data_IF_532527698568
#
_entry.id   IF_532527698568
#
_cell.length_a   1.000
_cell.length_b   1.000
_cell.length_c   1.000
_cell.angle_alpha   90.00
_cell.angle_beta   90.00
_cell.angle_gamma   90.00
#
_symmetry.space_group_name_H-M   'P 1'
#
loop_
_entity.id
_entity.type
_entity.pdbx_description
1 polymer ?
#
# COMPACT_ATOMS: atom_id res chain seq x y z
N UNK A 1 -26.12 -47.75 22.79
CA UNK A 1 -25.50 -47.07 24.38
C UNK A 1 -24.56 -46.03 24.29
N UNK A 2 -25.41 -44.88 23.49
CA UNK A 2 -25.87 -43.77 24.48
C UNK A 2 -24.63 -43.42 25.76
N UNK A 3 -24.30 -42.05 25.06
CA UNK A 3 -24.35 -41.01 26.12
C UNK A 3 -23.32 -39.56 25.44
N UNK A 4 -23.80 -38.50 24.52
CA UNK A 4 -23.61 -37.20 24.83
C UNK A 4 -22.90 -36.60 26.01
N UNK A 5 -21.64 -36.03 25.97
CA UNK A 5 -21.71 -35.05 26.92
C UNK A 5 -20.32 -33.64 26.69
N UNK A 6 -20.43 -33.26 26.15
CA UNK A 6 -19.43 -31.64 26.32
C UNK A 6 -19.69 -31.33 28.17
N UNK A 7 -18.78 -30.93 28.51
CA UNK A 7 -18.61 -30.50 30.30
C UNK A 7 -16.97 -29.61 30.32
N UNK A 8 -16.87 -29.06 30.13
CA UNK A 8 -16.68 -27.58 30.36
C UNK A 8 -15.90 -27.72 31.97
N UNK A 9 -14.83 -27.01 32.01
CA UNK A 9 -14.11 -25.88 32.46
C UNK A 9 -14.50 -26.02 34.46
N UNK A 10 -13.57 -26.52 35.26
CA UNK A 10 -13.35 -25.77 36.30
C UNK A 10 -11.91 -25.17 36.41
N UNK A 11 -12.25 -23.96 37.28
CA UNK A 11 -11.00 -23.40 37.80
C UNK A 11 -10.15 -24.04 38.57
N UNK A 12 -9.28 -23.09 40.03
CA UNK A 12 -8.29 -23.33 40.81
C UNK A 12 -7.73 -24.75 41.05
N UNK A 13 -6.17 -24.58 41.24
CA UNK A 13 -5.38 -23.13 41.97
C UNK A 13 -3.88 -23.87 42.10
N UNK A 14 -3.32 -22.27 42.21
CA UNK A 14 -2.29 -22.41 42.28
C UNK A 14 -1.42 -22.98 43.65
N UNK A 15 0.33 -23.17 43.87
CA UNK A 15 0.82 -24.22 44.25
C UNK A 15 0.96 -25.69 44.65
N UNK A 16 1.61 -26.57 44.27
CA UNK A 16 2.62 -27.15 44.81
C UNK A 16 3.05 -28.44 43.45
N UNK A 17 4.76 -28.28 43.60
CA UNK A 17 5.75 -28.99 43.40
C UNK A 17 6.10 -29.22 41.95
N UNK A 18 7.33 -29.07 41.39
CA UNK A 18 8.33 -29.83 41.65
C UNK A 18 9.03 -30.54 40.66
N UNK A 19 10.08 -30.62 40.14
CA UNK A 19 10.60 -31.22 39.11
C UNK A 19 10.29 -32.25 37.82
N UNK A 20 10.35 -32.07 36.98
CA UNK A 20 11.52 -32.68 35.65
C UNK A 20 12.17 -31.69 35.02
N UNK A 21 13.52 -31.73 35.20
CA UNK A 21 14.19 -31.35 33.72
C UNK A 21 13.92 -32.50 32.21
N UNK A 22 13.71 -32.15 31.32
CA UNK A 22 13.68 -32.88 30.34
C UNK A 22 13.28 -32.38 28.95
N UNK A 23 13.97 -31.67 28.20
CA UNK A 23 14.04 -31.39 26.66
C UNK A 23 12.81 -31.82 26.06
N UNK A 24 12.64 -31.54 25.11
CA UNK A 24 11.76 -31.06 24.03
C UNK A 24 11.57 -29.46 23.35
N UNK A 25 12.07 -28.71 23.24
CA UNK A 25 12.31 -27.93 22.36
C UNK A 25 11.71 -28.56 21.34
N UNK A 26 10.20 -28.71 20.59
CA UNK A 26 10.09 -28.52 19.35
C UNK A 26 10.62 -27.07 18.27
N UNK A 27 11.54 -27.00 18.36
CA UNK A 27 12.19 -26.54 17.49
C UNK A 27 11.40 -26.19 16.36
N UNK A 28 10.82 -25.15 16.48
CA UNK A 28 9.92 -24.37 15.51
C UNK A 28 11.02 -23.79 13.85
N UNK A 29 11.58 -24.56 13.57
CA UNK A 29 12.75 -23.90 12.35
C UNK A 29 11.96 -24.23 11.46
N UNK A 30 10.83 -23.17 11.39
CA UNK A 30 10.71 -22.51 10.09
C UNK A 30 11.53 -21.16 10.01
N UNK A 31 12.77 -22.24 9.24
CA UNK A 31 13.62 -20.99 8.81
C UNK A 31 13.18 -21.07 7.06
N UNK A 32 12.11 -19.88 6.99
CA UNK A 32 12.41 -19.11 6.24
C UNK A 32 13.42 -18.65 5.57
N UNK A 33 13.82 -18.82 4.30
CA UNK A 33 14.79 -17.85 3.86
C UNK A 33 15.09 -16.39 4.28
N UNK A 34 16.50 -15.76 5.10
CA UNK A 34 16.68 -14.46 4.73
C UNK A 34 17.07 -13.77 3.57
N UNK A 35 16.46 -14.20 2.46
CA UNK A 35 16.38 -13.62 1.13
C UNK A 35 15.14 -12.49 0.94
N UNK A 36 15.71 -11.58 0.77
CA UNK A 36 14.26 -9.99 0.88
C UNK A 36 13.47 -10.65 -0.08
N UNK A 37 12.20 -11.09 0.48
CA UNK A 37 10.94 -11.62 0.18
C UNK A 37 10.65 -10.98 -1.36
N UNK A 38 10.01 -11.86 -2.29
CA UNK A 38 9.75 -11.68 -3.46
C UNK A 38 8.95 -10.43 -3.56
N UNK A 39 8.98 -9.45 -4.46
CA UNK A 39 8.02 -8.37 -4.85
C UNK A 39 6.33 -8.91 -5.03
N UNK A 40 6.48 -10.24 -5.33
CA UNK A 40 4.94 -10.61 -5.09
C UNK A 40 4.08 -11.25 -3.59
N UNK A 41 4.95 -11.59 -2.54
CA UNK A 41 5.20 -11.93 -1.23
C UNK A 41 5.26 -10.49 -0.61
N UNK A 42 5.86 -9.80 -0.78
CA UNK A 42 6.17 -8.44 -0.31
C UNK A 42 4.53 -7.79 -0.35
N UNK A 43 3.83 -7.48 -1.30
CA UNK A 43 2.83 -7.34 -2.09
C UNK A 43 1.48 -7.67 -0.95
N UNK A 44 1.43 -9.19 -0.96
CA UNK A 44 1.05 -9.75 -0.13
C UNK A 44 1.15 -9.46 1.33
N UNK A 45 1.83 -9.77 1.98
CA UNK A 45 1.99 -9.08 3.04
C UNK A 45 2.17 -7.94 3.61
N UNK A 46 1.91 -6.88 2.57
CA UNK A 46 1.29 -6.20 2.55
C UNK A 46 0.17 -5.09 3.31
N UNK A 47 -0.91 -6.18 1.84
CA UNK A 47 -2.33 -6.27 1.74
C UNK A 47 -2.77 -6.34 2.95
N UNK A 48 -2.05 -7.83 3.65
CA UNK A 48 -2.48 -8.08 5.00
C UNK A 48 -2.43 -7.50 6.13
N UNK A 49 -1.19 -6.74 6.12
CA UNK A 49 -0.81 -5.66 6.86
C UNK A 49 -1.80 -4.48 7.12
N UNK A 50 -2.48 -3.68 5.68
CA UNK A 50 -3.28 -2.68 5.97
C UNK A 50 -4.55 -3.24 6.49
N UNK A 51 -4.82 -5.06 6.02
CA UNK A 51 -6.38 -5.37 6.41
C UNK A 51 -6.20 -5.42 7.94
N UNK A 52 -5.42 -6.01 8.66
CA UNK A 52 -5.29 -5.84 10.13
C UNK A 52 -4.94 -4.62 10.71
N UNK A 53 -4.16 -3.64 10.10
CA UNK A 53 -4.09 -2.49 10.64
C UNK A 53 -2.38 -2.74 11.15
N UNK A 54 -1.39 -3.30 10.41
CA UNK A 54 -0.10 -3.23 10.93
C UNK A 54 0.47 -2.40 10.02
N UNK A 55 -0.19 -1.76 8.88
CA UNK A 55 0.42 -1.17 8.55
C UNK A 55 0.36 0.40 8.04
N UNK A 56 -1.04 1.07 8.89
CA UNK A 56 -1.89 2.17 9.10
C UNK A 56 -0.61 3.47 8.80
N UNK A 57 -0.01 2.79 9.98
CA UNK A 57 1.34 4.14 10.50
C UNK A 57 2.32 3.96 9.52
N UNK A 58 2.83 3.34 8.68
CA UNK A 58 3.46 2.80 7.88
C UNK A 58 3.31 3.00 6.39
N UNK A 59 4.33 4.08 6.05
CA UNK A 59 3.96 4.19 4.13
C UNK A 59 4.81 3.17 3.49
N UNK A 60 4.41 2.92 2.37
CA UNK A 60 5.07 1.35 1.59
C UNK A 60 6.13 1.45 1.42
N UNK A 61 6.83 2.26 1.40
CA UNK A 61 8.49 2.25 0.90
C UNK A 61 8.56 1.57 2.68
N UNK A 62 8.48 2.35 3.83
CA UNK A 62 8.60 1.94 5.04
C UNK A 62 8.60 0.63 5.07
N UNK A 63 7.72 -0.28 5.11
CA UNK A 63 7.15 -1.06 4.85
C UNK A 63 8.07 -2.38 4.48
N UNK A 64 8.19 -1.35 3.23
CA UNK A 64 9.05 -2.48 2.32
C UNK A 64 10.35 -2.37 2.82
N UNK A 65 11.31 -1.36 3.00
CA UNK A 65 12.47 -1.38 3.71
C UNK A 65 12.04 -2.34 5.06
N UNK A 66 11.39 -2.38 5.73
CA UNK A 66 11.63 -3.13 7.48
C UNK A 66 11.13 -4.63 7.26
N UNK A 67 10.21 -5.06 5.87
CA UNK A 67 9.70 -6.06 6.21
C UNK A 67 9.83 -7.24 4.54
N UNK A 68 10.29 -6.41 4.04
CA UNK A 68 10.97 -7.11 2.32
C UNK A 68 12.33 -6.96 1.79
N UNK A 69 12.81 -6.03 2.73
CA UNK A 69 14.49 -6.36 2.34
C UNK A 69 15.12 -5.18 2.16
N UNK A 70 16.69 -5.45 1.79
CA UNK A 70 17.82 -4.23 1.51
C UNK A 70 17.45 -4.12 0.07
N UNK A 71 17.19 -4.80 -0.56
CA UNK A 71 17.17 -4.67 -2.17
C UNK A 71 15.81 -3.78 -2.31
N UNK A 72 14.94 -3.87 -1.85
CA UNK A 72 13.23 -3.56 -1.61
C UNK A 72 13.78 -1.90 -1.54
N UNK A 73 14.32 -1.36 -0.15
CA UNK A 73 14.63 -0.39 -0.05
C UNK A 73 15.88 0.25 -0.76
N UNK A 74 16.69 0.03 -1.51
CA UNK A 74 17.41 0.30 -2.33
C UNK A 74 16.96 0.39 -3.26
N UNK A 75 16.13 0.08 -4.51
CA UNK A 75 14.93 0.61 -5.16
C UNK A 75 14.15 1.61 -4.90
N UNK A 76 13.70 1.50 -3.69
CA UNK A 76 12.89 2.98 -3.33
C UNK A 76 13.18 3.76 -2.85
N UNK A 77 14.85 3.90 -3.16
CA UNK A 77 15.25 5.12 -3.31
C UNK A 77 15.91 5.37 -4.02
N UNK A 78 16.08 4.62 -4.96
CA UNK A 78 16.39 4.92 -6.57
C UNK A 78 15.26 5.32 -7.13
N UNK A 79 13.79 5.00 -6.97
CA UNK A 79 12.58 6.11 -7.44
C UNK A 79 12.99 7.67 -6.77
N UNK A 80 13.04 7.77 -5.53
CA UNK A 80 13.18 8.52 -4.87
C UNK A 80 14.21 9.56 -5.59
N UNK A 81 15.32 9.21 -6.06
CA UNK A 81 16.34 10.31 -7.22
C UNK A 81 15.50 9.89 -8.01
N UNK A 82 15.22 9.72 -8.90
CA UNK A 82 14.63 9.71 -10.52
C UNK A 82 13.27 10.89 -10.34
N UNK A 83 12.89 10.61 -9.24
CA UNK A 83 11.40 11.70 -9.07
C UNK A 83 11.80 13.17 -8.79
N UNK A 84 13.35 12.79 -7.77
CA UNK A 84 14.21 14.46 -7.62
C UNK A 84 14.69 15.02 -8.67
N UNK A 85 15.08 13.79 -9.75
CA UNK A 85 15.98 14.36 -10.81
C UNK A 85 15.13 14.82 -11.82
N UNK A 86 13.83 14.55 -11.61
CA UNK A 86 12.93 14.76 -12.85
C UNK A 86 12.26 15.96 -12.69
N UNK A 87 13.58 17.30 -12.60
CA UNK A 87 12.90 18.54 -13.29
C UNK A 87 12.18 18.85 -14.24
N UNK A 88 11.20 18.81 -14.91
CA UNK A 88 10.70 19.34 -16.22
C UNK A 88 10.65 18.19 -17.19
N UNK A 89 9.71 17.13 -17.36
CA UNK A 89 8.88 16.19 -18.26
C UNK A 89 7.83 16.46 -17.93
N UNK A 90 6.97 17.32 -17.44
CA UNK A 90 5.78 17.80 -17.38
C UNK A 90 4.66 17.25 -18.34
N UNK A 91 4.02 16.41 -18.47
CA UNK A 91 3.14 15.88 -19.51
C UNK A 91 2.63 17.28 -20.30
N UNK A 92 2.68 17.64 -21.48
CA UNK A 92 2.22 18.47 -22.30
C UNK A 92 1.01 18.61 -22.20
N UNK A 93 0.31 19.75 -21.73
CA UNK A 93 -1.07 20.72 -21.58
C UNK A 93 -1.97 19.65 -22.64
N UNK A 94 -2.98 19.26 -21.77
CA UNK A 94 -3.78 18.32 -22.64
C UNK A 94 -4.81 19.14 -23.96
N UNK A 95 -4.71 18.87 -25.18
CA UNK A 95 -5.45 19.26 -25.63
C UNK A 95 -7.04 18.65 -26.11
N UNK A 96 -6.86 17.68 -25.43
CA UNK A 96 -8.29 17.61 -25.54
C UNK A 96 -9.15 18.03 -24.02
N UNK A 97 -10.22 18.40 -24.14
CA UNK A 97 -11.02 18.87 -23.01
C UNK A 97 -11.56 17.66 -22.06
N UNK A 98 -11.77 17.75 -20.48
CA UNK A 98 -11.82 16.89 -19.83
C UNK A 98 -13.56 16.57 -20.20
N UNK A 99 -13.82 15.23 -20.28
CA UNK A 99 -15.34 14.45 -20.14
C UNK A 99 -15.74 15.54 -18.77
N UNK A 100 -16.89 15.54 -19.16
CA UNK A 100 -18.06 16.41 -17.91
C UNK A 100 -18.19 15.21 -16.73
N UNK A 101 -18.39 13.92 -17.24
CA UNK A 101 -18.77 12.81 -16.24
C UNK A 101 -17.64 12.44 -15.14
N UNK A 102 -16.02 13.16 -15.83
CA UNK A 102 -15.14 12.93 -14.81
C UNK A 102 -14.88 14.01 -13.66
N UNK A 103 -14.70 13.40 -12.27
CA UNK A 103 -14.66 14.36 -11.51
C UNK A 103 -12.66 14.58 -10.99
N UNK A 104 -12.20 15.33 -11.14
CA UNK A 104 -10.93 15.58 -11.35
C UNK A 104 -10.58 16.43 -10.02
N UNK A 105 -9.68 15.56 -8.64
CA UNK A 105 -9.38 16.86 -7.52
C UNK A 105 -8.58 18.19 -7.74
N UNK A 106 -9.12 18.68 -6.83
CA UNK A 106 -8.85 20.10 -7.09
C UNK A 106 -8.07 20.59 -6.40
N UNK A 107 -7.10 20.06 -5.31
CA UNK A 107 -6.14 20.25 -4.63
C UNK A 107 -5.37 18.80 -4.18
N UNK A 108 -4.12 18.78 -3.93
CA UNK A 108 -3.59 17.80 -3.26
C UNK A 108 -4.21 16.48 -2.00
N UNK A 109 -4.48 15.59 -2.41
CA UNK A 109 -5.37 15.48 -0.88
C UNK A 109 -4.46 15.33 0.28
N UNK A 110 -5.26 15.66 1.41
CA UNK A 110 -4.03 16.07 2.89
C UNK A 110 -3.43 14.56 3.47
N UNK A 111 -3.69 13.54 2.73
CA UNK A 111 -3.26 12.27 2.91
C UNK A 111 -1.75 12.37 2.25
N UNK A 112 -1.38 12.82 1.44
CA UNK A 112 -0.19 13.10 0.48
C UNK A 112 0.77 14.49 1.02
N UNK A 113 0.03 15.46 1.72
CA UNK A 113 0.86 16.55 1.79
C UNK A 113 2.24 16.16 2.28
N UNK A 114 2.18 15.01 2.55
CA UNK A 114 4.50 15.17 3.21
C UNK A 114 4.80 14.30 2.24
N UNK A 115 4.62 14.19 0.80
CA UNK A 115 5.19 13.95 -0.12
C UNK A 115 5.23 14.93 -0.78
N UNK A 116 6.88 14.50 -1.92
CA UNK A 116 6.92 15.77 -2.95
C UNK A 116 6.24 16.59 -3.55
N UNK A 117 5.75 18.02 -3.73
CA UNK A 117 4.57 17.85 -4.76
C UNK A 117 3.96 17.30 -6.06
N UNK A 118 5.29 16.81 -6.85
CA UNK A 118 4.93 15.72 -7.72
C UNK A 118 4.56 14.58 -7.53
N UNK A 119 5.03 13.60 -6.76
CA UNK A 119 4.63 12.57 -5.85
C UNK A 119 2.73 12.15 -5.49
N UNK A 120 2.67 13.68 -4.50
CA UNK A 120 1.40 13.64 -4.30
C UNK A 120 0.52 14.58 -5.25
N UNK A 121 0.80 14.97 -5.54
CA UNK A 121 -0.19 15.06 -7.49
C UNK A 121 -0.67 13.71 -7.79
N UNK A 122 0.37 13.17 -7.86
CA UNK A 122 0.32 11.43 -8.59
C UNK A 122 -0.40 10.57 -8.27
N UNK A 123 -0.47 10.87 -6.86
CA UNK A 123 -1.11 9.33 -5.71
C UNK A 123 -2.50 9.72 -5.85
N UNK A 124 -2.76 11.43 -5.42
CA UNK A 124 -4.19 11.72 -5.30
C UNK A 124 -4.88 11.78 -6.40
N UNK A 125 -4.43 11.65 -7.88
CA UNK A 125 -4.65 11.68 -9.18
C UNK A 125 -5.06 10.06 -9.24
N UNK A 126 -4.21 9.51 -8.94
CA UNK A 126 -4.51 7.56 -8.98
C UNK A 126 -5.43 7.02 -8.37
N UNK A 127 -5.75 7.93 -6.96
CA UNK A 127 -6.95 7.14 -6.23
C UNK A 127 -7.84 7.86 -6.80
N UNK A 128 -8.58 9.21 -7.69
CA UNK A 128 -9.41 9.61 -7.99
C UNK A 128 -9.65 9.02 -9.22
N UNK A 129 -8.40 8.48 -10.23
CA UNK A 129 -8.92 8.01 -11.34
C UNK A 129 -9.76 6.12 -10.93
N UNK A 130 -8.93 5.70 -9.85
CA UNK A 130 -9.70 4.17 -9.10
C UNK A 130 -11.07 4.54 -9.03
N UNK A 131 -11.21 5.61 -7.87
CA UNK A 131 -12.87 6.42 -7.62
C UNK A 131 -13.35 6.01 -8.88
N UNK A 132 -13.09 6.99 -9.74
CA UNK A 132 -13.84 7.31 -10.97
C UNK A 132 -13.59 5.77 -11.95
N UNK A 133 -13.13 5.14 -12.12
CA UNK A 133 -12.78 3.34 -12.33
C UNK A 133 -13.92 2.80 -12.04
N UNK A 134 -14.06 2.75 -10.76
CA UNK A 134 -15.32 1.55 -9.72
C UNK A 134 -16.41 2.10 -9.89
N UNK A 135 -16.60 3.79 -9.97
CA UNK A 135 -18.01 4.64 -10.83
C UNK A 135 -18.26 4.23 -12.20
N UNK A 136 -17.24 4.00 -12.95
CA UNK A 136 -17.75 3.56 -14.07
C UNK A 136 -18.25 5.01 -14.58
N UNK A 137 -17.15 5.95 -14.27
CA UNK A 137 -17.18 7.44 -15.16
C UNK A 137 -16.58 7.77 -16.21
N UNK A 138 -15.38 6.81 -16.15
CA UNK A 138 -14.31 7.53 -16.96
C UNK A 138 -14.39 7.26 -18.32
N UNK A 139 -15.84 6.90 -19.12
CA UNK A 139 -16.11 6.05 -20.29
C UNK A 139 -14.81 5.69 -21.21
N UNK A 140 -14.60 6.03 -22.23
CA UNK A 140 -13.12 6.07 -22.71
C UNK A 140 -11.68 6.60 -21.79
N UNK A 141 -11.54 7.56 -20.99
CA UNK A 141 -10.89 8.03 -20.67
C UNK A 141 -9.81 7.21 -19.89
N UNK A 142 -8.84 7.02 -20.62
CA UNK A 142 -7.34 6.20 -19.91
C UNK A 142 -6.93 6.88 -19.36
N UNK A 143 -6.12 6.23 -18.62
CA UNK A 143 -4.56 6.83 -17.60
C UNK A 143 -3.82 7.82 -17.99
N UNK A 144 -3.15 7.05 -19.28
CA UNK A 144 -2.37 7.95 -20.28
C UNK A 144 -2.73 7.92 -21.72
N UNK A 145 -2.96 8.55 -22.13
CA UNK A 145 -3.21 8.44 -23.54
C UNK A 145 -2.88 9.73 -24.54
N UNK A 146 -2.68 9.88 -26.20
CA UNK A 146 -2.39 10.61 -26.36
C UNK A 146 -3.32 11.67 -26.76
N UNK A 147 -2.87 12.70 -26.58
CA UNK A 147 -3.76 14.05 -26.26
C UNK A 147 -4.20 14.12 -24.90
N UNK A 148 -3.87 13.86 -23.97
CA UNK A 148 -4.36 14.08 -22.53
C UNK A 148 -5.20 13.08 -22.03
N UNK A 149 -4.47 12.28 -21.39
CA UNK A 149 -5.33 11.06 -20.47
C UNK A 149 -5.81 12.11 -19.15
N UNK A 150 -6.22 10.76 -18.33
CA UNK A 150 -6.54 11.05 -16.98
C UNK A 150 -5.69 11.85 -16.05
N UNK A 151 -4.48 11.20 -16.08
CA UNK A 151 -3.39 12.09 -15.57
C UNK A 151 -2.59 13.56 -16.06
N UNK A 152 -2.82 13.91 -17.04
CA UNK A 152 -2.62 14.89 -17.77
C UNK A 152 -3.44 15.84 -17.10
N UNK A 153 -5.08 15.56 -16.95
CA UNK A 153 -6.28 16.17 -16.86
C UNK A 153 -6.05 16.59 -15.43
N UNK A 154 -5.81 15.37 -14.67
CA UNK A 154 -6.20 16.06 -13.31
C UNK A 154 -5.07 16.45 -12.86
N UNK A 155 -3.66 16.70 -13.37
CA UNK A 155 -2.28 16.83 -12.57
C UNK A 155 -2.43 18.35 -13.36
N UNK A 156 -3.08 18.79 -14.74
CA UNK A 156 -3.47 20.28 -14.74
C UNK A 156 -4.72 21.20 -13.82
N UNK A 157 -5.43 19.87 -13.41
CA UNK A 157 -6.75 20.33 -12.51
C UNK A 157 -6.37 20.67 -10.69
N UNK A 158 -5.34 20.20 -10.51
CA UNK A 158 -4.87 20.58 -8.97
C UNK A 158 -3.91 21.73 -9.38
N UNK A 159 -2.77 21.73 -10.43
CA UNK A 159 -2.05 23.10 -10.80
C UNK A 159 -2.97 24.20 -11.30
N UNK A 160 -3.77 23.97 -11.60
CA UNK A 160 -4.68 25.00 -11.98
C UNK A 160 -5.65 26.00 -10.66
N UNK A 161 -5.61 24.95 -9.58
CA UNK A 161 -6.70 25.40 -8.77
C UNK A 161 -5.72 25.96 -7.14
N UNK A 162 -4.23 25.72 -7.37
CA UNK A 162 -3.47 26.42 -6.13
C UNK A 162 -2.79 26.99 -7.23
#
# INVERSE_FOLDING_TARGET
>A
MVFVASTKSYSTSHKLLLSAAGSLVAAFLMSSPAHALTMKECSTKYQAAKADGSAKDLKWNDFRAKFCGADAAAADKADEADVTATTEKEPAKPTTAAPKNVKFPKAIDKKYSSETPGKARLHTCVDAYHAAKDAGTLGDLKWIQKGGGYWSLCNTSIKAAG
#
